data_IF_488443558645
#
_entry.id   IF_488443558645
#
_cell.length_a   1.000
_cell.length_b   1.000
_cell.length_c   1.000
_cell.angle_alpha   90.00
_cell.angle_beta   90.00
_cell.angle_gamma   90.00
#
_symmetry.space_group_name_H-M   'P 1'
#
loop_
_entity.id
_entity.type
_entity.pdbx_description
1 polymer ?
#
# COMPACT_ATOMS: atom_id res chain seq x y z
N UNK A 1 -7.00 7.70 18.34
CA UNK A 1 -7.67 7.48 17.52
C UNK A 1 -7.93 5.61 17.59
N UNK A 2 -9.06 5.04 17.23
CA UNK A 2 -10.06 3.89 17.79
C UNK A 2 -9.94 3.07 16.73
N UNK A 3 -9.70 1.79 16.69
CA UNK A 3 -10.28 0.49 15.34
C UNK A 3 -11.06 -0.21 16.16
N UNK A 4 -12.23 -0.29 15.50
CA UNK A 4 -13.08 -0.84 15.44
C UNK A 4 -13.49 -1.82 14.26
N UNK A 5 -14.35 -2.85 15.09
CA UNK A 5 -14.65 -4.12 14.43
C UNK A 5 -16.49 -4.03 14.52
N UNK A 6 -17.18 -4.28 13.56
CA UNK A 6 -18.57 -4.63 13.36
C UNK A 6 -18.63 -6.25 13.64
N UNK A 7 -19.37 -6.30 14.83
CA UNK A 7 -19.64 -7.52 15.11
C UNK A 7 -21.13 -7.58 14.32
N UNK A 8 -21.13 -8.92 13.06
CA UNK A 8 -22.33 -8.97 13.13
C UNK A 8 -23.26 -9.87 13.68
N UNK A 9 -23.24 -10.59 14.33
CA UNK A 9 -24.13 -11.36 15.11
C UNK A 9 -24.45 -10.82 16.39
N UNK A 10 -23.65 -9.63 16.89
CA UNK A 10 -24.10 -8.73 18.05
C UNK A 10 -24.87 -7.33 17.66
N UNK A 11 -24.59 -6.93 16.59
CA UNK A 11 -25.12 -5.99 15.93
C UNK A 11 -24.18 -4.17 15.84
N UNK A 12 -23.09 -4.63 16.73
CA UNK A 12 -22.45 -2.91 17.57
C UNK A 12 -20.80 -3.11 17.14
N UNK A 13 -20.43 -1.95 17.56
CA UNK A 13 -18.92 -1.73 17.07
C UNK A 13 -18.28 -2.22 18.52
N UNK A 14 -17.28 -2.76 18.46
CA UNK A 14 -16.66 -3.11 19.58
C UNK A 14 -15.03 -2.41 19.24
N UNK A 15 -14.58 -1.55 20.31
CA UNK A 15 -12.90 -1.26 19.81
C UNK A 15 -12.14 -2.36 20.14
N UNK A 16 -11.18 -2.85 19.50
CA UNK A 16 -10.56 -3.64 19.30
C UNK A 16 -8.53 -3.19 19.56
N UNK A 17 -8.47 -2.13 19.14
CA UNK A 17 -7.60 -1.05 19.63
C UNK A 17 -7.50 0.17 19.36
N UNK A 18 -6.46 0.98 20.45
CA UNK A 18 -6.54 2.24 20.72
C UNK A 18 -5.22 2.45 20.10
N UNK A 19 -5.26 3.43 18.98
CA UNK A 19 -3.86 4.26 18.96
C UNK A 19 -3.19 5.14 19.33
N UNK A 20 -2.07 4.93 19.69
CA UNK A 20 -1.46 6.16 20.66
C UNK A 20 -2.12 7.53 20.13
N UNK A 21 -1.23 8.89 20.66
CA UNK A 21 -1.56 10.32 20.14
C UNK A 21 -0.79 10.96 19.00
N UNK A 22 0.15 9.76 19.12
CA UNK A 22 1.31 10.09 17.62
C UNK A 22 0.72 9.43 16.14
N UNK A 23 -0.35 9.41 16.60
CA UNK A 23 -1.24 8.78 15.23
C UNK A 23 -2.50 9.54 15.19
N UNK A 24 -2.44 10.84 15.44
CA UNK A 24 -3.77 11.62 15.75
C UNK A 24 -3.79 12.15 14.48
N UNK A 25 -3.12 12.13 13.89
CA UNK A 25 -2.91 13.43 12.77
C UNK A 25 -3.03 12.55 10.87
N UNK A 26 -3.41 11.44 10.97
CA UNK A 26 -3.41 10.49 9.85
C UNK A 26 -4.69 9.51 10.34
N UNK A 27 -5.84 9.18 9.23
CA UNK A 27 -6.05 8.21 9.28
C UNK A 27 -5.51 6.87 8.64
N UNK A 28 -5.77 5.39 9.69
CA UNK A 28 -4.79 4.23 8.91
C UNK A 28 -5.04 3.88 7.63
N UNK A 29 -4.52 3.05 6.80
CA UNK A 29 -4.95 2.51 5.49
C UNK A 29 -4.68 1.31 5.81
N UNK A 30 -5.95 0.67 5.72
CA UNK A 30 -6.36 -1.19 5.56
C UNK A 30 -5.31 -1.63 4.46
N UNK A 31 -4.54 -2.14 4.54
CA UNK A 31 -3.30 -2.75 3.10
C UNK A 31 -4.08 -4.26 2.53
N UNK A 32 -4.28 -5.14 4.03
CA UNK A 32 -5.11 -6.70 3.58
C UNK A 32 -5.73 -6.68 4.71
N UNK A 33 -6.72 -7.99 4.43
CA UNK A 33 -6.91 -9.13 5.57
C UNK A 33 -6.64 -10.33 4.85
N UNK A 34 -5.92 -10.96 5.40
CA UNK A 34 -5.64 -12.63 5.44
C UNK A 34 -5.45 -13.35 6.46
N UNK A 35 -6.77 -14.26 6.54
CA UNK A 35 -7.32 -15.13 7.40
C UNK A 35 -7.68 -14.20 8.47
N UNK A 36 -7.10 -14.14 9.89
CA UNK A 36 -7.30 -13.46 11.15
C UNK A 36 -6.56 -12.03 11.22
N UNK A 37 -5.51 -11.71 10.21
CA UNK A 37 -4.62 -10.97 10.47
C UNK A 37 -5.03 -10.02 9.50
N UNK A 38 -5.30 -8.74 9.70
CA UNK A 38 -5.35 -7.37 8.96
C UNK A 38 -4.10 -6.43 9.52
N UNK A 39 -3.43 -5.86 8.04
CA UNK A 39 -2.62 -5.46 7.91
C UNK A 39 -2.94 -3.40 7.65
N UNK A 40 -2.66 -2.96 8.39
CA UNK A 40 -2.54 -1.33 8.59
C UNK A 40 -1.34 -0.52 8.65
N UNK A 41 -1.41 0.75 7.65
CA UNK A 41 -0.53 1.23 8.19
C UNK A 41 -0.69 2.73 8.63
N UNK A 42 0.02 3.46 9.24
CA UNK A 42 0.09 5.07 9.58
C UNK A 42 0.67 5.82 8.83
N UNK A 43 1.08 7.00 9.29
CA UNK A 43 2.14 7.39 8.30
C UNK A 43 3.64 6.77 8.07
N UNK A 44 4.24 5.61 9.02
CA UNK A 44 5.62 5.71 9.13
C UNK A 44 5.78 4.08 9.31
N UNK A 45 4.39 3.33 9.60
CA UNK A 45 4.47 2.16 10.62
C UNK A 45 3.32 0.70 9.50
N UNK A 46 4.14 -0.12 9.48
CA UNK A 46 2.86 -1.34 9.60
C UNK A 46 2.18 -1.65 10.77
N UNK A 47 1.55 -1.81 10.80
CA UNK A 47 0.34 -2.33 12.52
C UNK A 47 -0.37 -3.61 11.67
N UNK A 48 -0.13 -4.63 12.46
CA UNK A 48 -0.43 -6.29 12.48
C UNK A 48 -1.99 -5.89 13.78
N UNK A 49 -3.19 -6.11 12.94
CA UNK A 49 -3.80 -6.80 13.97
C UNK A 49 -4.42 -8.14 13.86
N UNK A 50 -4.21 -9.04 14.98
CA UNK A 50 -4.44 -10.52 15.27
C UNK A 50 -5.93 -10.57 15.27
N UNK A 51 -7.13 -11.04 14.83
CA UNK A 51 -8.51 -11.21 15.44
C UNK A 51 -8.64 -11.93 16.22
N UNK A 52 -8.11 -13.09 16.35
CA UNK A 52 -8.27 -14.76 16.73
C UNK A 52 -7.05 -14.14 18.07
N UNK A 53 -6.51 -13.68 18.41
CA UNK A 53 -5.50 -13.29 19.87
C UNK A 53 -5.83 -12.02 20.82
N UNK A 54 -6.87 -11.15 19.60
CA UNK A 54 -7.07 -9.65 20.04
C UNK A 54 -5.68 -8.88 20.20
N UNK A 55 -4.65 -9.52 19.40
CA UNK A 55 -3.59 -8.51 19.63
C UNK A 55 -3.37 -7.18 18.49
N UNK A 56 -2.88 -6.16 18.93
CA UNK A 56 -2.12 -5.36 17.72
C UNK A 56 -0.64 -4.82 18.13
N UNK A 57 -0.02 -5.01 16.77
CA UNK A 57 1.41 -5.01 17.35
C UNK A 57 1.93 -4.11 15.75
N UNK A 58 3.05 -3.65 16.03
CA UNK A 58 3.83 -3.18 14.82
C UNK A 58 4.71 -4.09 14.42
N UNK A 59 4.67 -4.40 13.18
CA UNK A 59 5.37 -5.16 12.58
C UNK A 59 6.84 -4.29 11.84
N UNK A 60 6.75 -2.88 11.42
CA UNK A 60 7.46 -2.38 10.79
C UNK A 60 7.61 -0.56 11.13
N UNK A 61 8.50 -0.27 11.19
CA UNK A 61 9.04 0.86 11.54
C UNK A 61 9.61 1.99 10.32
N UNK A 62 9.11 2.38 10.06
CA UNK A 62 10.00 3.30 8.48
C UNK A 62 10.21 4.64 9.27
N UNK A 63 11.40 5.17 8.35
CA UNK A 63 11.65 6.25 8.16
C UNK A 63 11.29 7.44 7.45
N UNK A 64 10.85 7.12 6.27
CA UNK A 64 9.78 7.61 5.55
C UNK A 64 8.39 7.72 5.90
N UNK A 65 7.98 8.86 5.17
CA UNK A 65 6.30 8.77 4.99
C UNK A 65 5.88 7.70 3.82
N UNK A 66 4.83 6.95 4.49
CA UNK A 66 4.32 6.03 3.67
C UNK A 66 2.84 6.80 3.17
N UNK A 67 3.09 7.24 1.82
CA UNK A 67 1.64 7.40 0.93
C UNK A 67 0.72 6.45 0.41
N UNK A 68 0.66 5.46 0.03
CA UNK A 68 0.44 4.40 0.11
C UNK A 68 0.77 3.12 0.01
N UNK A 69 0.13 1.76 0.36
CA UNK A 69 1.07 0.33 0.59
C UNK A 69 0.20 -0.65 -0.08
N UNK A 70 0.80 -1.31 -0.28
CA UNK A 70 0.55 -2.60 -0.95
C UNK A 70 0.75 -4.41 -0.71
N UNK A 71 0.60 -4.76 -0.63
CA UNK A 71 0.68 -6.78 -0.07
C UNK A 71 1.07 -7.39 -1.36
N UNK A 72 1.56 -8.20 -1.54
CA UNK A 72 1.89 -8.98 -2.57
C UNK A 72 1.60 -10.93 -2.36
N UNK A 73 1.56 -11.44 -3.00
CA UNK A 73 0.87 -12.66 -2.79
C UNK A 73 1.86 -13.70 -1.86
N UNK A 74 2.93 -13.39 -2.16
CA UNK A 74 4.53 -13.74 -1.01
C UNK A 74 4.47 -12.97 -0.03
N UNK A 75 3.44 -12.29 0.51
CA UNK A 75 3.53 -11.43 1.72
C UNK A 75 4.34 -10.43 1.92
N UNK A 76 5.33 -9.66 1.14
CA UNK A 76 5.67 -8.62 1.20
C UNK A 76 5.37 -7.55 0.57
N UNK A 77 5.55 -6.42 2.21
CA UNK A 77 4.70 -5.16 1.60
C UNK A 77 5.63 -4.31 1.03
N UNK A 78 4.57 -3.62 -0.12
CA UNK A 78 5.70 -2.48 -1.39
C UNK A 78 4.39 -1.01 -0.71
N UNK A 79 5.63 -0.04 -0.50
CA UNK A 79 4.77 1.13 0.70
C UNK A 79 5.52 2.15 -0.30
N UNK A 80 4.91 2.74 -1.16
CA UNK A 80 4.69 4.05 -1.91
C UNK A 80 5.46 5.59 -0.82
N UNK A 81 6.31 6.05 -0.98
CA UNK A 81 6.91 6.49 -0.02
C UNK A 81 7.50 7.85 -0.30
N UNK A 82 7.49 9.23 0.51
CA UNK A 82 8.40 10.70 -0.03
C UNK A 82 10.08 10.08 -0.37
N UNK A 83 9.88 9.01 -0.48
CA UNK A 83 11.70 8.74 -0.29
C UNK A 83 12.08 7.87 -1.91
N UNK A 84 10.95 7.22 -2.31
CA UNK A 84 11.04 6.20 -3.33
C UNK A 84 9.82 5.20 -2.80
N UNK A 85 10.25 3.77 -3.52
CA UNK A 85 9.36 2.84 -3.31
C UNK A 85 10.35 1.65 -1.96
N UNK A 86 9.60 1.48 -1.33
CA UNK A 86 10.14 0.62 -0.44
C UNK A 86 9.29 -0.87 -0.45
N UNK A 87 10.54 -1.82 -0.23
CA UNK A 87 10.23 -3.31 -0.05
C UNK A 87 10.41 -3.56 1.51
N UNK A 88 9.45 -4.45 1.86
CA UNK A 88 9.20 -4.60 3.58
C UNK A 88 8.83 -6.47 3.31
N UNK A 89 9.55 -7.10 3.96
CA UNK A 89 9.62 -8.77 3.90
C UNK A 89 9.48 -8.83 5.40
N UNK A 90 8.07 -8.94 5.95
CA UNK A 90 7.89 -9.49 7.59
C UNK A 90 8.56 -10.62 8.09
N UNK A 91 8.68 -12.07 7.58
CA UNK A 91 9.39 -12.94 7.50
C UNK A 91 10.81 -12.57 7.66
N UNK A 92 11.81 -11.67 6.95
CA UNK A 92 13.21 -11.79 7.29
C UNK A 92 13.20 -10.39 8.50
N UNK A 93 12.18 -9.20 8.48
CA UNK A 93 12.31 -8.04 8.91
C UNK A 93 13.07 -7.10 7.80
N UNK A 94 13.60 -7.56 6.63
CA UNK A 94 14.69 -6.53 5.78
C UNK A 94 13.60 -6.12 5.44
N UNK A 95 14.17 -4.64 5.38
CA UNK A 95 13.54 -3.37 4.46
C UNK A 95 14.59 -2.69 3.38
N UNK A 96 14.47 -2.49 2.25
CA UNK A 96 14.90 -2.00 1.01
C UNK A 96 13.86 -0.89 0.86
N UNK A 97 15.15 0.22 0.56
CA UNK A 97 14.28 1.67 -0.17
C UNK A 97 15.07 1.57 -1.84
N UNK A 98 14.44 0.94 -2.56
CA UNK A 98 14.52 1.31 -4.00
C UNK A 98 14.14 2.77 -4.63
N UNK A 99 15.78 3.29 -4.61
CA UNK A 99 15.26 4.74 -5.58
C UNK A 99 16.17 4.87 -7.06
N UNK A 100 15.53 5.40 -7.97
CA UNK A 100 15.58 5.72 -9.21
C UNK A 100 16.07 7.12 -9.31
N UNK A 101 16.68 7.65 -10.55
CA UNK A 101 16.87 8.82 -10.99
C UNK A 101 15.31 9.26 -11.94
N UNK A 102 14.32 8.35 -12.07
CA UNK A 102 12.76 8.31 -12.64
C UNK A 102 11.82 9.42 -11.88
N UNK A 103 12.18 9.74 -10.51
CA UNK A 103 11.20 10.14 -9.91
C UNK A 103 11.98 10.16 -8.43
N UNK A 104 11.67 10.85 -7.27
CA UNK A 104 11.87 10.81 -5.19
C UNK A 104 10.91 10.19 -5.35
N UNK A 105 9.76 10.79 -4.74
CA UNK A 105 8.53 10.82 -4.15
C UNK A 105 7.48 9.34 -5.15
N UNK A 106 6.76 8.43 -4.56
CA UNK A 106 5.69 7.20 -5.10
C UNK A 106 4.46 8.04 -4.13
N UNK A 107 3.27 7.92 -5.22
CA UNK A 107 2.25 8.22 -4.58
C UNK A 107 1.21 7.57 -4.12
N UNK A 108 1.59 6.16 -4.85
CA UNK A 108 0.67 5.29 -5.05
C UNK A 108 0.75 3.70 -5.49
N UNK A 109 0.99 2.73 -4.96
CA UNK A 109 1.72 1.74 -5.26
C UNK A 109 0.26 -0.07 -5.23
N UNK A 110 0.15 -0.34 -5.65
CA UNK A 110 -0.46 -2.01 -6.56
C UNK A 110 -0.06 -2.69 -6.25
N UNK A 111 0.16 -3.96 -6.18
CA UNK A 111 0.40 -4.94 -6.69
C UNK A 111 -0.56 -6.19 -7.43
N UNK A 112 -0.19 -6.64 -8.32
CA UNK A 112 -1.46 -7.42 -8.79
C UNK A 112 -0.80 -9.27 -8.75
N UNK A 113 -1.39 -9.52 -9.64
CA UNK A 113 -1.45 -11.06 -9.13
C UNK A 113 -0.17 -12.04 -10.24
N UNK A 114 0.28 -11.38 -11.21
CA UNK A 114 1.76 -11.70 -11.83
C UNK A 114 2.85 -10.91 -11.52
N UNK A 115 2.86 -10.51 -10.10
CA UNK A 115 3.86 -9.93 -9.03
C UNK A 115 4.80 -8.65 -9.99
N UNK A 116 3.91 -8.33 -10.90
CA UNK A 116 4.08 -6.61 -11.05
C UNK A 116 3.96 -5.62 -10.06
N UNK A 117 4.56 -4.44 -9.78
CA UNK A 117 4.37 -3.30 -8.94
C UNK A 117 4.03 -2.51 -9.65
N UNK A 118 2.60 -1.89 -9.36
CA UNK A 118 2.48 -1.09 -9.95
C UNK A 118 2.78 0.79 -9.47
N UNK A 119 3.38 1.42 -9.87
CA UNK A 119 3.73 2.88 -9.29
C UNK A 119 3.77 4.00 -10.16
N UNK A 120 2.48 4.43 -9.31
CA UNK A 120 1.86 6.17 -9.15
C UNK A 120 2.77 7.36 -8.76
N UNK A 121 3.12 8.23 -9.85
CA UNK A 121 3.64 9.40 -9.48
C UNK A 121 2.93 10.62 -9.07
N UNK A 122 3.40 11.36 -9.35
CA UNK A 122 2.44 12.80 -9.81
C UNK A 122 2.72 13.39 -11.27
N UNK A 123 3.34 12.62 -12.04
CA UNK A 123 3.37 12.73 -13.71
C UNK A 123 3.15 11.17 -14.31
N UNK A 124 3.98 10.06 -13.87
CA UNK A 124 3.91 8.76 -14.48
C UNK A 124 3.76 7.60 -14.13
N UNK A 125 2.99 6.55 -14.54
CA UNK A 125 3.36 5.34 -13.94
C UNK A 125 4.50 4.75 -14.50
N UNK A 126 4.56 3.99 -13.60
CA UNK A 126 5.95 2.81 -13.70
C UNK A 126 5.44 1.62 -13.01
N UNK A 127 5.93 0.60 -14.02
CA UNK A 127 5.59 -1.01 -14.00
C UNK A 127 6.99 -1.38 -12.96
N UNK A 128 7.35 -1.70 -11.96
CA UNK A 128 8.72 -2.42 -11.33
C UNK A 128 8.49 -3.77 -11.22
N UNK A 129 9.40 -4.55 -11.35
CA UNK A 129 9.65 -5.88 -11.42
C UNK A 129 10.60 -6.53 -10.38
N UNK A 130 10.09 -7.04 -9.61
CA UNK A 130 11.02 -7.35 -8.41
C UNK A 130 12.20 -8.50 -9.31
N UNK A 131 11.73 -9.14 -10.17
CA UNK A 131 12.82 -10.36 -10.99
C UNK A 131 14.11 -9.18 -11.56
N UNK A 132 13.79 -8.07 -11.96
CA UNK A 132 14.35 -7.89 -12.79
C UNK A 132 14.99 -6.55 -12.48
N UNK A 133 14.26 -6.51 -11.11
CA UNK A 133 14.77 -4.95 -10.40
C UNK A 133 14.97 -3.83 -11.13
N UNK A 134 13.97 -3.53 -12.39
CA UNK A 134 13.94 -2.66 -13.19
C UNK A 134 12.70 -2.06 -13.46
N UNK A 135 12.45 -0.28 -13.75
CA UNK A 135 11.34 0.18 -13.44
C UNK A 135 11.39 0.52 -15.33
N UNK A 136 10.07 0.10 -15.71
CA UNK A 136 9.76 0.26 -17.12
C UNK A 136 8.75 1.82 -17.13
N UNK A 137 8.42 2.96 -18.16
CA UNK A 137 7.95 3.88 -18.12
C UNK A 137 6.61 3.88 -18.55
N UNK A 138 5.05 3.90 -18.08
CA UNK A 138 4.16 3.54 -19.32
C UNK A 138 3.72 5.00 -19.69
N UNK A 139 3.64 5.37 -20.90
CA UNK A 139 3.11 6.64 -21.58
C UNK A 139 1.87 6.45 -22.39
N UNK A 140 2.09 7.60 -23.41
CA UNK A 140 0.43 7.19 -24.43
C UNK A 140 0.97 6.78 -24.72
N UNK A 141 1.94 5.89 -25.50
CA UNK A 141 2.74 4.87 -26.59
C UNK A 141 1.79 2.97 -26.05
N UNK A 142 1.66 3.53 -24.71
CA UNK A 142 0.98 2.48 -23.96
C UNK A 142 -0.36 2.76 -23.27
N UNK A 143 -1.33 3.57 -24.19
CA UNK A 143 -2.48 3.85 -23.85
C UNK A 143 -2.57 4.39 -22.63
N UNK A 144 -1.57 5.09 -21.68
CA UNK A 144 -1.43 5.86 -20.23
C UNK A 144 -1.95 7.06 -20.87
N UNK A 145 -2.40 7.93 -20.38
CA UNK A 145 -2.38 9.66 -20.89
C UNK A 145 -1.95 9.89 -19.08
N UNK A 146 -1.08 11.24 -19.35
CA UNK A 146 -0.33 11.44 -18.14
C UNK A 146 -1.72 11.97 -17.02
N UNK A 147 -1.09 11.48 -16.06
CA UNK A 147 -2.04 11.80 -15.00
C UNK A 147 -1.43 12.07 -13.60
N UNK A 148 -1.62 12.76 -12.85
CA UNK A 148 -1.14 13.13 -11.25
C UNK A 148 -1.77 11.68 -10.27
N UNK A 149 -1.18 11.07 -9.94
CA UNK A 149 -1.73 9.45 -9.18
C UNK A 149 -1.99 9.97 -7.81
N UNK A 150 -3.01 10.28 -6.43
CA UNK A 150 -3.52 10.10 -6.16
C UNK A 150 -3.21 9.09 -4.69
N UNK A 151 -2.98 9.53 -3.50
CA UNK A 151 -2.43 8.59 -2.66
C UNK A 151 -3.53 7.85 -2.25
N UNK A 152 -3.36 6.26 -1.92
CA UNK A 152 -4.36 5.77 -1.51
C UNK A 152 -5.65 5.43 -2.73
N UNK A 153 -5.02 5.78 -3.44
CA UNK A 153 -6.47 5.83 -4.70
C UNK A 153 -6.22 4.42 -5.50
N UNK A 154 -5.61 3.34 -5.06
CA UNK A 154 -5.32 2.42 -5.75
C UNK A 154 -6.76 1.53 -5.23
N UNK A 155 -6.84 0.28 -6.37
CA UNK A 155 -7.55 -1.01 -6.11
C UNK A 155 -6.90 -2.15 -7.26
N UNK A 156 -6.68 -3.29 -6.69
CA UNK A 156 -6.99 -4.86 -7.25
C UNK A 156 -8.56 -5.55 -7.29
N UNK A 157 -8.73 -5.33 -8.22
CA UNK A 157 -9.91 -6.34 -8.16
C UNK A 157 -10.10 -7.24 -8.57
N UNK A 158 -10.83 -8.14 -7.86
CA UNK A 158 -11.27 -9.82 -8.03
C UNK A 158 -11.05 -10.82 -9.19
N UNK A 159 -11.46 -9.63 -10.26
CA UNK A 159 -10.91 -10.27 -11.78
C UNK A 159 -9.76 -9.97 -12.21
N UNK A 160 -9.04 -9.28 -11.39
CA UNK A 160 -7.36 -9.18 -11.83
C UNK A 160 -7.26 -7.55 -12.04
N UNK A 161 -7.84 -6.66 -12.82
CA UNK A 161 -8.05 -5.36 -12.84
C UNK A 161 -6.97 -4.68 -12.07
N UNK A 162 -6.33 -4.00 -12.15
CA UNK A 162 -5.94 -2.81 -11.41
C UNK A 162 -6.43 -1.40 -11.83
N UNK A 163 -6.43 -1.07 -10.82
CA UNK A 163 -7.23 0.74 -10.89
C UNK A 163 -6.34 1.54 -10.26
N UNK A 164 -5.89 2.76 -10.85
CA UNK A 164 -5.12 3.73 -10.07
C UNK A 164 -5.92 4.83 -10.75
N UNK A 165 -6.56 5.96 -9.64
CA UNK A 165 -6.76 7.52 -9.23
C UNK A 165 -6.24 8.22 -9.14
N UNK A 166 -6.57 9.50 -10.38
CA UNK A 166 -5.31 10.57 -10.39
C UNK A 166 -6.49 11.74 -10.91
N UNK A 167 -5.55 12.80 -11.17
CA UNK A 167 -6.48 14.04 -10.79
C UNK A 167 -7.67 14.49 -12.66
N UNK A 168 -6.74 13.57 -13.38
CA UNK A 168 -7.36 13.34 -14.86
C UNK A 168 -7.97 12.15 -15.44
N UNK A 169 -8.35 11.19 -13.87
CA UNK A 169 -9.62 10.43 -13.99
C UNK A 169 -8.41 8.93 -13.63
N UNK A 170 -8.99 7.86 -14.04
CA UNK A 170 -8.88 6.86 -13.32
C UNK A 170 -7.93 5.90 -14.82
N UNK A 171 -6.67 5.60 -14.40
CA UNK A 171 -6.10 4.44 -14.82
C UNK A 171 -6.77 2.80 -14.87
N UNK A 172 -7.04 2.22 -15.77
CA UNK A 172 -7.66 0.79 -15.62
C UNK A 172 -6.44 -0.10 -16.34
N UNK A 173 -6.64 -1.10 -16.13
CA UNK A 173 -5.13 -2.43 -16.84
C UNK A 173 -5.89 -3.63 -16.26
N UNK A 174 -6.20 -4.44 -17.65
CA UNK A 174 -6.06 -5.73 -17.37
C UNK A 174 -5.58 -6.89 -17.60
#
# INVERSE_FOLDING_TARGET
>A
QHIFIYDTTRRKFEIVATMGREYERNSPLIIATVGTKTYLTDLKNICEYDSSEGIFRTIYQGKYIINDASRDQDGVFWLASTEGLVRYDPRTGESELIKTSLFQEVSSVVTDNQHRIWVGTRRYLFVYSSLTRNFVTLDEVDGVLPNEYLFQATLLAHNGDVFLGGTMGMTVIN
#
